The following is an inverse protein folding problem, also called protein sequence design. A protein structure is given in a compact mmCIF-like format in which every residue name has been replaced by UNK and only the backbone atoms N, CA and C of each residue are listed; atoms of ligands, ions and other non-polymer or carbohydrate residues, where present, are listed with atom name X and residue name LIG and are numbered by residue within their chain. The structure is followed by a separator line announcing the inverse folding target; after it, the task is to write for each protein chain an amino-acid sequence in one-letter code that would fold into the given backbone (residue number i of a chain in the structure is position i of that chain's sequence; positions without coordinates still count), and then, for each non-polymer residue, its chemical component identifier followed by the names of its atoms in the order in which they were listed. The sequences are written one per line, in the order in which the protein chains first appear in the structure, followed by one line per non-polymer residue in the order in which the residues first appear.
data_IF_325115217843
#
_entry.id   IF_325115217843
#
_cell.length_a   1.000
_cell.length_b   1.000
_cell.length_c   1.000
_cell.angle_alpha   90.00
_cell.angle_beta   90.00
_cell.angle_gamma   90.00
#
_symmetry.space_group_name_H-M   'P 1'
#
loop_
_entity.id
_entity.type
_entity.pdbx_description
1 polymer ?
#
# COMPACT_ATOMS: atom_id res chain seq x y z
N UNK A 1 16.43 -45.60 -47.79
CA UNK A 1 17.41 -44.46 -46.85
C UNK A 1 15.73 -43.84 -46.17
N UNK A 2 15.44 -44.30 -44.99
CA UNK A 2 14.82 -43.95 -43.68
C UNK A 2 14.68 -42.84 -43.38
N UNK A 3 13.73 -41.79 -43.99
CA UNK A 3 13.39 -40.75 -43.16
C UNK A 3 12.45 -40.94 -41.74
N UNK A 4 12.81 -40.22 -40.78
CA UNK A 4 12.71 -40.39 -39.27
C UNK A 4 11.90 -39.37 -39.61
N UNK A 5 10.15 -39.65 -38.24
CA UNK A 5 9.07 -38.90 -38.75
C UNK A 5 9.18 -37.97 -37.53
N UNK A 6 10.16 -37.51 -36.98
CA UNK A 6 10.87 -36.38 -35.86
C UNK A 6 10.12 -34.64 -36.07
N UNK A 7 10.28 -34.74 -37.66
CA UNK A 7 9.82 -33.23 -38.02
C UNK A 7 8.74 -32.62 -38.12
N UNK A 8 7.36 -33.30 -37.42
CA UNK A 8 6.10 -33.13 -38.13
C UNK A 8 5.52 -32.36 -36.21
N UNK A 9 6.09 -32.25 -35.60
CA UNK A 9 5.22 -31.99 -34.10
C UNK A 9 6.00 -30.73 -33.94
N UNK A 10 7.00 -29.97 -34.22
CA UNK A 10 7.26 -28.72 -33.69
C UNK A 10 6.55 -27.36 -34.46
N UNK A 11 5.66 -27.61 -35.19
CA UNK A 11 4.72 -26.40 -36.37
C UNK A 11 3.24 -26.46 -35.76
N UNK A 12 3.03 -27.34 -34.38
CA UNK A 12 1.72 -27.25 -33.93
C UNK A 12 1.23 -26.66 -33.03
N UNK A 13 2.54 -26.12 -32.11
CA UNK A 13 3.02 -25.19 -30.78
C UNK A 13 2.60 -23.31 -31.73
N UNK A 14 2.63 -23.14 -32.56
CA UNK A 14 3.25 -21.96 -32.75
C UNK A 14 1.52 -21.46 -33.57
N UNK A 15 0.27 -21.88 -33.29
CA UNK A 15 -0.70 -20.80 -33.69
C UNK A 15 -1.66 -20.83 -32.12
N UNK A 16 -1.13 -21.31 -31.17
CA UNK A 16 -1.80 -20.92 -30.14
C UNK A 16 -1.71 -19.27 -29.79
N UNK A 17 -2.57 -18.92 -30.31
CA UNK A 17 -2.86 -17.68 -30.66
C UNK A 17 -3.32 -17.58 -28.77
N UNK A 18 -2.94 -16.34 -28.59
CA UNK A 18 -3.11 -15.97 -27.14
C UNK A 18 -4.69 -15.95 -26.79
N UNK A 19 -5.03 -16.84 -26.00
CA UNK A 19 -6.25 -16.60 -25.14
C UNK A 19 -6.43 -15.30 -25.28
N UNK A 20 -8.08 -14.44 -25.57
CA UNK A 20 -8.11 -13.15 -24.92
C UNK A 20 -8.22 -13.36 -23.76
N UNK A 21 -7.11 -12.39 -23.07
CA UNK A 21 -6.83 -12.75 -21.35
C UNK A 21 -8.44 -12.35 -20.61
N UNK A 22 -9.04 -13.79 -19.68
CA UNK A 22 -10.11 -13.02 -19.38
C UNK A 22 -10.40 -12.27 -18.91
N UNK A 23 -10.72 -10.72 -18.95
CA UNK A 23 -10.21 -9.36 -17.98
C UNK A 23 -11.48 -9.98 -16.98
N UNK A 24 -10.94 -9.72 -15.58
CA UNK A 24 -11.65 -10.04 -14.45
C UNK A 24 -12.89 -9.08 -14.38
N UNK A 25 -13.81 -9.04 -14.13
CA UNK A 25 -15.03 -8.85 -13.74
C UNK A 25 -14.97 -7.39 -12.78
N UNK A 26 -15.10 -6.16 -12.88
CA UNK A 26 -14.67 -4.99 -11.95
C UNK A 26 -14.34 -5.40 -10.98
N UNK A 27 -15.40 -5.64 -10.17
CA UNK A 27 -15.74 -6.11 -8.74
C UNK A 27 -14.41 -6.83 -8.28
N UNK A 28 -14.35 -8.20 -8.96
CA UNK A 28 -12.69 -8.80 -9.08
C UNK A 28 -11.49 -8.06 -9.30
N UNK A 29 -11.80 -6.95 -9.51
CA UNK A 29 -10.27 -6.37 -10.36
C UNK A 29 -9.74 -5.43 -8.88
N UNK A 30 -11.22 -4.79 -8.44
CA UNK A 30 -10.91 -4.01 -7.69
C UNK A 30 -10.57 -4.64 -6.30
N UNK A 31 -10.82 -5.63 -5.92
CA UNK A 31 -9.97 -6.45 -4.73
C UNK A 31 -9.16 -7.69 -5.11
N UNK A 32 -8.19 -7.59 -6.10
CA UNK A 32 -7.63 -8.48 -6.38
C UNK A 32 -5.90 -8.51 -5.67
N UNK A 33 -5.74 -6.98 -5.00
CA UNK A 33 -4.41 -6.57 -3.89
C UNK A 33 -5.34 -7.31 -2.92
N UNK A 34 -6.57 -7.79 -2.28
CA UNK A 34 -6.92 -7.76 -1.35
C UNK A 34 -6.59 -9.37 -0.27
N UNK A 35 -6.76 -9.08 0.59
CA UNK A 35 -6.09 -10.86 1.27
C UNK A 35 -7.05 -10.65 2.48
N UNK A 36 -7.37 -12.32 2.75
CA UNK A 36 -7.94 -12.47 3.72
C UNK A 36 -7.14 -12.41 5.02
N UNK A 37 -7.91 -11.88 6.01
CA UNK A 37 -7.52 -11.95 7.59
C UNK A 37 -8.16 -12.30 8.39
N UNK A 38 -7.80 -13.75 8.81
CA UNK A 38 -8.77 -14.51 9.77
C UNK A 38 -9.37 -14.05 10.86
N UNK A 39 -10.31 -13.86 11.58
CA UNK A 39 -10.91 -13.94 12.75
C UNK A 39 -9.58 -13.59 14.25
N UNK A 40 -9.51 -13.38 15.11
CA UNK A 40 -9.06 -13.47 15.81
C UNK A 40 -8.65 -12.64 16.96
N UNK A 41 -7.74 -12.67 18.26
CA UNK A 41 -7.35 -11.47 19.38
C UNK A 41 -6.20 -10.54 19.10
N UNK A 42 -6.70 -9.62 19.36
CA UNK A 42 -5.30 -8.65 19.60
C UNK A 42 -5.60 -8.01 21.03
N UNK A 43 -4.72 -8.09 21.85
CA UNK A 43 -4.99 -7.46 23.40
C UNK A 43 -6.13 -8.15 23.84
N UNK A 44 -7.05 -7.51 24.59
CA UNK A 44 -8.49 -7.58 24.94
C UNK A 44 -9.46 -8.16 23.66
N UNK A 45 -9.39 -7.68 22.72
CA UNK A 45 -10.17 -7.25 22.09
C UNK A 45 -10.74 -8.64 21.01
N UNK A 46 -11.31 -8.79 20.23
CA UNK A 46 -11.97 -9.74 19.65
C UNK A 46 -11.91 -9.36 17.77
N UNK A 47 -11.35 -9.62 17.27
CA UNK A 47 -11.72 -9.39 15.97
C UNK A 47 -12.13 -10.04 14.65
N UNK A 48 -13.43 -9.78 13.75
CA UNK A 48 -13.80 -10.25 12.84
C UNK A 48 -13.00 -10.61 12.01
N UNK A 49 -13.43 -11.47 10.98
CA UNK A 49 -12.54 -11.72 9.79
C UNK A 49 -12.84 -10.57 8.96
N UNK A 50 -11.96 -10.22 8.30
CA UNK A 50 -11.70 -8.81 7.06
C UNK A 50 -10.71 -9.19 6.13
N UNK A 51 -10.72 -8.56 5.14
CA UNK A 51 -9.98 -8.41 3.88
C UNK A 51 -8.99 -6.92 4.45
N UNK A 52 -7.91 -7.13 4.24
CA UNK A 52 -7.01 -5.81 3.95
C UNK A 52 -6.08 -5.69 2.57
N UNK A 53 -6.07 -4.40 2.11
CA UNK A 53 -5.14 -4.28 1.02
C UNK A 53 -3.96 -4.77 1.18
N UNK A 54 -2.68 -5.52 0.49
CA UNK A 54 -1.71 -6.10 0.16
C UNK A 54 -0.63 -5.37 0.34
N UNK A 55 -1.19 -4.29 -0.45
CA UNK A 55 0.06 -3.40 -0.56
C UNK A 55 -0.88 -1.59 -0.34
N UNK A 56 0.09 -0.35 0.08
CA UNK A 56 -0.75 0.45 -0.35
C UNK A 56 -1.17 1.18 -1.36
N UNK A 57 -2.46 2.03 -1.40
CA UNK A 57 -2.89 2.71 -2.00
C UNK A 57 -2.08 3.26 -3.09
N UNK A 58 -1.84 3.04 -4.40
CA UNK A 58 -0.87 3.45 -5.30
C UNK A 58 -1.26 4.95 -6.22
N UNK A 59 -0.18 5.08 -6.40
CA UNK A 59 -0.68 6.12 -7.71
C UNK A 59 -1.23 6.13 -8.84
N UNK A 60 -1.69 4.89 -9.19
CA UNK A 60 -2.41 4.45 -10.45
C UNK A 60 -4.06 3.87 -10.10
N UNK A 61 -3.61 3.28 -9.03
CA UNK A 61 -5.00 3.31 -8.11
C UNK A 61 -5.66 4.95 -7.74
N UNK A 62 -5.05 5.47 -7.29
CA UNK A 62 -5.72 6.68 -6.82
C UNK A 62 -5.92 7.46 -8.28
N UNK A 63 -5.26 8.01 -9.44
CA UNK A 63 -5.77 8.31 -10.40
C UNK A 63 -6.61 7.61 -10.70
N UNK A 64 -7.36 6.43 -10.91
CA UNK A 64 -8.38 6.15 -11.67
C UNK A 64 -9.65 6.72 -10.34
N UNK A 65 -9.33 7.19 -9.09
CA UNK A 65 -10.57 7.29 -8.11
C UNK A 65 -10.85 9.13 -8.80
N UNK A 66 -9.61 9.68 -9.09
CA UNK A 66 -9.22 10.98 -9.14
C UNK A 66 -10.29 11.50 -10.66
N UNK A 67 -9.47 10.40 -11.77
CA UNK A 67 -10.92 10.55 -13.08
C UNK A 67 -12.14 9.99 -13.12
N UNK A 68 -12.41 9.28 -12.03
CA UNK A 68 -13.78 8.86 -11.95
C UNK A 68 -14.73 9.86 -11.38
N UNK A 69 -14.35 10.93 -10.71
CA UNK A 69 -14.85 12.04 -9.84
C UNK A 69 -14.78 12.84 -10.98
N UNK A 70 -14.18 13.31 -11.52
CA UNK A 70 -13.92 14.06 -12.88
C UNK A 70 -14.66 13.91 -13.97
N UNK A 71 -15.23 12.84 -14.10
CA UNK A 71 -15.72 12.52 -15.46
C UNK A 71 -17.59 12.09 -14.36
N UNK A 72 -17.33 12.12 -13.76
CA UNK A 72 -18.88 12.33 -12.76
C UNK A 72 -19.22 13.91 -12.62
N UNK A 73 -18.17 14.88 -12.77
CA UNK A 73 -18.29 16.64 -12.19
C UNK A 73 -18.72 16.46 -10.99
N UNK A 74 -18.02 15.39 -10.03
CA UNK A 74 -17.78 15.50 -8.58
C UNK A 74 -17.29 16.30 -8.17
N UNK A 75 -17.53 17.09 -8.13
CA UNK A 75 -16.65 18.93 -8.10
C UNK A 75 -15.89 19.40 -6.60
N UNK A 76 -17.33 19.25 -5.62
CA UNK A 76 -16.17 19.36 -4.13
C UNK A 76 -15.77 17.96 -3.65
N UNK A 77 -15.75 16.94 -4.10
CA UNK A 77 -15.39 15.70 -3.66
C UNK A 77 -14.17 15.52 -4.88
N UNK A 78 -13.76 16.10 -5.55
CA UNK A 78 -12.59 16.07 -6.14
C UNK A 78 -11.63 17.37 -5.51
N UNK A 79 -12.03 18.45 -5.27
CA UNK A 79 -11.37 18.93 -4.24
C UNK A 79 -10.60 18.46 -3.16
N UNK A 80 -11.52 18.07 -2.43
CA UNK A 80 -10.90 17.16 -1.13
C UNK A 80 -10.20 16.25 -2.05
N UNK A 81 -9.96 15.53 -2.66
CA UNK A 81 -9.36 14.05 -3.61
C UNK A 81 -7.73 14.54 -3.92
N UNK A 82 -8.14 16.21 -4.00
CA UNK A 82 -5.96 16.56 -5.28
C UNK A 82 -5.49 16.35 -4.01
N UNK A 83 -3.88 16.13 -4.56
CA UNK A 83 -3.32 15.56 -4.54
C UNK A 83 -2.71 16.89 -4.03
N UNK A 84 -2.11 16.82 -3.09
CA UNK A 84 -1.07 18.53 -2.71
C UNK A 84 0.62 18.46 -2.80
N UNK A 85 1.05 17.85 -4.52
CA UNK A 85 2.53 18.29 -4.51
C UNK A 85 3.20 19.09 -3.79
N UNK A 86 2.78 19.88 -3.73
CA UNK A 86 3.68 21.20 -3.48
C UNK A 86 4.18 20.68 -2.11
N UNK A 87 3.76 19.73 -1.00
CA UNK A 87 4.24 18.94 -0.16
C UNK A 87 5.73 18.50 0.10
N UNK A 88 6.08 18.21 -1.52
CA UNK A 88 7.86 17.41 -1.79
C UNK A 88 8.40 18.50 -1.47
N UNK A 89 8.34 20.30 -1.76
CA UNK A 89 9.36 20.86 -1.90
C UNK A 89 9.28 22.42 -0.33
N UNK A 90 8.10 21.85 0.31
CA UNK A 90 8.08 21.80 1.54
C UNK A 90 8.73 21.30 2.35
N UNK A 91 8.83 20.02 2.65
CA UNK A 91 9.51 18.81 3.50
C UNK A 91 10.61 18.65 2.78
N UNK A 92 10.74 18.63 1.68
CA UNK A 92 11.80 18.36 1.27
C UNK A 92 12.46 19.33 -0.31
N UNK A 93 12.91 20.38 -0.21
CA UNK A 93 13.45 21.57 -1.05
C UNK A 93 14.00 21.33 -2.27
N UNK A 94 14.91 20.01 -1.93
CA UNK A 94 15.91 19.01 -3.32
C UNK A 94 14.70 18.56 -4.01
N UNK A 95 13.46 17.93 -3.72
CA UNK A 95 12.96 17.16 -4.53
C UNK A 95 11.84 17.78 -5.01
N UNK A 96 12.12 19.40 -6.02
CA UNK A 96 11.03 20.06 -7.04
C UNK A 96 10.68 19.27 -8.04
N UNK A 97 11.22 18.09 -8.97
CA UNK A 97 10.73 17.17 -9.60
C UNK A 97 10.14 16.68 -9.42
N UNK A 98 9.88 16.13 -8.22
CA UNK A 98 8.55 15.49 -7.70
C UNK A 98 7.09 16.13 -7.52
N UNK A 99 7.12 17.30 -7.54
CA UNK A 99 5.90 18.67 -7.65
C UNK A 99 5.26 17.92 -9.07
N UNK A 100 6.30 17.38 -10.24
CA UNK A 100 5.30 17.37 -11.43
C UNK A 100 5.03 15.71 -11.97
N UNK A 101 6.22 14.80 -11.29
CA UNK A 101 6.22 13.39 -11.75
C UNK A 101 5.75 12.45 -10.51
N UNK A 102 5.78 12.52 -9.37
CA UNK A 102 5.50 11.65 -8.32
C UNK A 102 4.19 11.08 -8.54
N UNK A 103 3.21 12.14 -8.38
CA UNK A 103 1.63 11.48 -9.11
C UNK A 103 1.42 11.49 -10.51
N UNK A 104 1.77 11.59 -11.16
CA UNK A 104 1.42 12.42 -12.36
C UNK A 104 2.71 10.81 -13.23
N UNK A 105 3.52 10.82 -13.47
CA UNK A 105 4.25 9.86 -14.59
C UNK A 105 4.36 8.66 -14.03
N UNK A 106 3.74 7.46 -15.23
CA UNK A 106 3.42 6.23 -14.72
C UNK A 106 5.06 5.25 -14.31
N UNK A 107 6.12 6.27 -14.49
CA UNK A 107 7.16 5.34 -13.79
C UNK A 107 6.79 5.27 -12.22
N UNK A 108 6.20 6.29 -11.34
CA UNK A 108 5.59 5.93 -10.18
C UNK A 108 4.07 5.03 -10.27
N UNK A 109 3.64 4.63 -11.39
CA UNK A 109 2.19 3.63 -11.20
C UNK A 109 2.08 2.62 -10.01
N UNK A 110 2.97 2.36 -9.53
CA UNK A 110 3.10 1.21 -8.97
C UNK A 110 3.17 1.83 -6.72
N UNK A 111 3.80 2.51 -7.22
CA UNK A 111 4.19 3.57 -6.09
C UNK A 111 3.03 3.86 -4.74
N UNK A 112 3.19 4.01 -3.51
CA UNK A 112 2.12 4.78 -3.04
C UNK A 112 1.59 5.98 -3.15
N UNK A 113 0.38 6.62 -3.03
CA UNK A 113 -0.49 7.65 -3.24
C UNK A 113 0.08 8.65 -1.81
N UNK A 114 0.57 9.90 -1.33
CA UNK A 114 1.17 10.13 -0.84
C UNK A 114 0.34 11.79 -1.06
N UNK A 115 0.69 12.87 0.00
CA UNK A 115 0.28 14.06 -0.14
C UNK A 115 -1.26 13.80 -0.37
N UNK A 116 -2.22 13.47 0.31
CA UNK A 116 -3.15 13.59 0.44
C UNK A 116 -3.74 13.77 1.94
N UNK A 117 -4.76 14.29 2.68
CA UNK A 117 -5.56 14.06 3.43
C UNK A 117 -6.36 12.74 4.00
N UNK A 118 -6.17 12.95 5.30
CA UNK A 118 -7.13 11.37 6.08
C UNK A 118 -8.49 11.49 5.36
N UNK A 119 -9.03 12.86 5.00
CA UNK A 119 -10.03 12.97 4.31
C UNK A 119 -9.81 12.38 3.16
N UNK A 120 -9.41 12.78 2.39
CA UNK A 120 -9.23 12.48 1.13
C UNK A 120 -9.23 10.70 0.81
N UNK A 121 -8.22 10.33 1.54
CA UNK A 121 -8.06 8.88 1.85
C UNK A 121 -9.32 8.53 2.28
N UNK A 122 -10.56 8.40 3.14
CA UNK A 122 -11.97 8.17 3.71
C UNK A 122 -12.97 8.20 2.24
N UNK A 123 -12.48 9.23 1.85
CA UNK A 123 -13.27 9.68 0.12
C UNK A 123 -13.06 8.46 -0.90
N UNK A 124 -11.84 8.25 -0.48
CA UNK A 124 -11.29 7.16 -1.60
C UNK A 124 -12.05 5.80 -1.16
N UNK A 125 -12.23 5.44 -0.01
CA UNK A 125 -12.35 4.42 0.18
C UNK A 125 -14.41 4.37 0.23
N UNK A 126 -14.81 5.84 0.48
CA UNK A 126 -16.55 5.45 -0.10
C UNK A 126 -16.26 5.18 -1.70
N UNK A 127 -15.55 5.80 -2.25
CA UNK A 127 -15.70 5.76 -3.91
C UNK A 127 -15.10 4.05 -4.07
N UNK A 128 -14.40 3.77 -3.48
CA UNK A 128 -14.16 1.93 -3.41
C UNK A 128 -15.38 1.07 -3.22
N UNK A 129 -16.43 1.50 -2.38
CA UNK A 129 -17.33 0.88 -2.09
C UNK A 129 -18.47 1.07 -2.67
N UNK A 130 -19.09 1.80 -3.34
CA UNK A 130 -19.78 2.65 -3.97
C UNK A 130 -20.07 1.40 -5.95
N UNK A 131 -18.56 1.95 -6.08
CA UNK A 131 -18.12 0.80 -7.19
C UNK A 131 -18.05 -0.44 -6.97
N UNK A 132 -17.38 -1.03 -6.19
CA UNK A 132 -17.33 -2.85 -5.86
C UNK A 132 -19.02 -2.79 -5.92
N UNK A 133 -19.90 -2.00 -4.72
CA UNK A 133 -21.09 -2.38 -4.71
C UNK A 133 -22.01 -2.45 -6.33
N UNK A 134 -21.94 -1.45 -7.07
CA UNK A 134 -22.77 -1.31 -8.14
C UNK A 134 -21.91 -2.14 -9.13
N UNK A 135 -21.29 -3.10 -8.90
CA UNK A 135 -21.20 -4.27 -9.55
C UNK A 135 -20.56 -5.66 -9.24
N UNK A 136 -20.67 -5.74 -7.89
CA UNK A 136 -20.69 -6.79 -7.09
C UNK A 136 -22.40 -7.40 -6.25
N UNK A 137 -22.54 -8.65 -6.46
CA UNK A 137 -23.98 -9.21 -5.56
C UNK A 137 -23.97 -9.13 -3.80
N UNK A 138 -22.44 -9.76 -3.56
CA UNK A 138 -22.33 -9.87 -2.30
C UNK A 138 -21.73 -8.21 -1.69
N UNK A 139 -22.54 -7.49 -1.00
CA UNK A 139 -22.22 -5.95 -0.71
C UNK A 139 -21.19 -6.30 0.45
N UNK A 140 -20.09 -4.86 0.32
CA UNK A 140 -18.99 -5.12 1.02
C UNK A 140 -18.63 -3.37 1.51
N UNK A 141 -18.71 -3.21 2.43
CA UNK A 141 -17.34 -1.36 2.70
C UNK A 141 -16.12 -1.81 3.03
N UNK A 142 -15.09 -0.53 2.55
CA UNK A 142 -14.21 -0.26 2.74
C UNK A 142 -13.54 0.64 3.67
N UNK A 143 -13.05 0.89 4.28
CA UNK A 143 -12.56 1.94 5.36
C UNK A 143 -11.13 2.13 5.51
N UNK A 144 -10.71 2.69 6.31
CA UNK A 144 -9.54 2.74 6.36
C UNK A 144 -9.31 1.80 7.82
N UNK A 145 -8.11 1.26 8.17
CA UNK A 145 -8.43 0.13 9.44
C UNK A 145 -8.55 0.43 10.75
N UNK A 146 -8.86 0.49 11.58
CA UNK A 146 -8.94 0.30 13.12
C UNK A 146 -7.36 0.22 13.71
N UNK A 147 -6.81 0.51 13.94
CA UNK A 147 -5.29 0.40 14.88
C UNK A 147 -5.50 -1.08 15.15
N UNK A 148 -6.48 -1.69 15.87
CA UNK A 148 -6.56 -2.95 16.11
C UNK A 148 -6.33 -3.67 14.58
N UNK A 149 -7.39 -3.78 14.28
CA UNK A 149 -7.07 -4.16 12.17
C UNK A 149 -5.92 -3.72 11.70
N UNK A 150 -4.55 -2.55 11.88
CA UNK A 150 -3.41 -3.06 11.06
C UNK A 150 -2.62 -3.81 12.18
N UNK A 151 -2.78 -3.21 13.42
CA UNK A 151 -1.75 -4.44 14.49
C UNK A 151 -1.64 -5.86 14.34
N UNK A 152 -3.09 -5.91 14.11
CA UNK A 152 -3.28 -7.87 13.69
C UNK A 152 -3.28 -8.10 12.31
N UNK A 153 -3.22 -7.73 11.68
CA UNK A 153 -2.37 -7.77 9.99
C UNK A 153 -0.93 -7.87 10.02
N UNK A 154 -0.26 -7.08 10.44
CA UNK A 154 0.88 -6.52 10.88
C UNK A 154 1.46 -7.77 11.41
N UNK A 155 0.75 -8.51 12.20
CA UNK A 155 1.62 -9.55 13.06
C UNK A 155 1.80 -10.78 12.47
N UNK A 156 0.43 -10.71 11.57
CA UNK A 156 0.83 -11.74 9.77
C UNK A 156 0.49 -13.13 10.63
N UNK A 157 -0.49 -13.49 11.84
CA UNK A 157 -0.73 -14.74 12.69
C UNK A 157 -0.14 -14.69 13.90
N UNK A 158 1.09 -13.98 14.22
CA UNK A 158 1.97 -14.34 15.24
C UNK A 158 1.74 -13.44 16.22
N UNK A 159 0.92 -13.56 17.30
CA UNK A 159 0.72 -12.86 18.54
C UNK A 159 2.01 -12.01 19.24
N UNK A 160 2.86 -12.45 19.22
CA UNK A 160 4.38 -12.20 19.75
C UNK A 160 5.32 -11.27 18.83
N UNK A 161 4.69 -11.32 17.72
CA UNK A 161 5.37 -10.62 16.35
C UNK A 161 6.00 -9.43 17.54
N UNK A 162 7.31 -8.56 17.11
CA UNK A 162 7.08 -6.88 17.10
C UNK A 162 7.51 -6.35 16.17
N UNK A 163 7.35 -7.09 15.15
CA UNK A 163 7.99 -6.67 13.51
C UNK A 163 7.33 -7.67 12.33
N UNK A 164 6.76 -7.10 11.17
CA UNK A 164 5.97 -7.88 10.51
C UNK A 164 6.64 -8.73 9.80
N UNK A 165 8.08 -9.15 9.72
CA UNK A 165 8.12 -10.41 9.57
C UNK A 165 9.00 -11.15 10.70
N UNK A 166 9.30 -12.29 10.46
CA UNK A 166 10.37 -13.61 11.66
C UNK A 166 11.23 -12.95 12.32
N UNK A 167 11.33 -12.46 13.34
CA UNK A 167 12.66 -12.55 13.90
C UNK A 167 12.53 -10.92 14.80
N UNK A 168 13.97 -10.08 15.04
CA UNK A 168 13.91 -8.78 16.02
C UNK A 168 14.58 -7.97 15.51
N UNK A 169 14.76 -8.14 14.07
CA UNK A 169 16.37 -7.79 13.24
C UNK A 169 15.21 -6.53 11.90
N UNK A 170 15.98 -5.68 11.81
CA UNK A 170 15.48 -4.59 10.65
C UNK A 170 16.72 -4.80 9.30
N UNK A 171 17.83 -5.79 9.03
CA UNK A 171 18.38 -6.79 8.43
C UNK A 171 17.88 -8.07 8.42
N UNK A 172 17.69 -8.63 7.22
CA UNK A 172 17.87 -10.10 7.05
C UNK A 172 19.05 -10.92 7.82
N UNK A 173 18.83 -11.56 8.42
CA UNK A 173 19.92 -12.29 9.20
C UNK A 173 20.34 -14.17 8.57
N UNK A 174 19.31 -14.14 7.82
CA UNK A 174 19.60 -15.61 7.51
C UNK A 174 20.77 -15.70 6.22
N UNK A 175 21.59 -16.52 6.03
CA UNK A 175 22.53 -17.09 5.26
C UNK A 175 22.11 -16.99 3.93
N UNK A 176 23.12 -16.19 2.89
CA UNK A 176 22.10 -16.48 1.43
C UNK A 176 22.34 -14.85 0.79
N UNK A 177 21.71 -14.67 -0.22
CA UNK A 177 22.01 -13.61 -0.99
C UNK A 177 21.27 -12.15 -0.09
N UNK A 178 20.34 -12.27 0.87
CA UNK A 178 19.66 -11.03 0.83
C UNK A 178 19.94 -11.29 2.72
N UNK A 179 21.25 -11.41 2.68
CA UNK A 179 22.19 -11.20 4.46
C UNK A 179 22.43 -9.92 4.52
N UNK A 180 22.22 -9.44 4.96
CA UNK A 180 22.21 -7.84 5.74
C UNK A 180 21.26 -6.85 4.55
N UNK A 181 20.62 -7.05 4.12
CA UNK A 181 19.75 -6.59 3.36
C UNK A 181 18.51 -5.53 4.37
N UNK A 182 18.14 -4.81 4.16
CA UNK A 182 17.23 -4.26 5.02
C UNK A 182 15.61 -4.54 4.56
N UNK A 183 14.85 -5.42 6.06
CA UNK A 183 13.45 -5.39 5.36
C UNK A 183 12.91 -4.46 5.33
N UNK A 184 12.73 -3.48 5.52
CA UNK A 184 11.54 -2.19 4.84
C UNK A 184 12.77 -1.29 4.27
N UNK A 185 11.73 -0.61 3.81
CA UNK A 185 11.95 1.31 3.71
C UNK A 185 12.11 2.31 4.78
N UNK A 186 13.26 2.60 5.07
CA UNK A 186 12.78 3.31 6.46
C UNK A 186 14.95 4.05 6.47
N UNK A 187 15.38 4.82 7.58
CA UNK A 187 16.11 5.82 7.62
C UNK A 187 16.99 5.05 8.94
N UNK A 188 18.32 4.00 8.30
CA UNK A 188 19.08 2.73 8.46
C UNK A 188 20.12 3.79 9.35
N UNK A 189 20.18 5.28 9.42
CA UNK A 189 21.32 6.00 9.75
C UNK A 189 20.74 6.95 10.59
N UNK A 190 20.97 6.55 12.00
CA UNK A 190 20.72 7.43 13.01
C UNK A 190 21.32 8.46 13.08
N UNK A 191 22.72 9.34 12.70
CA UNK A 191 23.48 10.14 12.77
C UNK A 191 22.91 11.08 11.87
N UNK A 192 22.06 10.41 10.74
CA UNK A 192 21.44 11.74 9.84
C UNK A 192 20.52 12.07 10.58
N UNK A 193 20.41 13.31 10.72
CA UNK A 193 19.42 14.34 11.16
C UNK A 193 18.24 14.72 9.61
N UNK A 194 16.98 15.13 10.06
CA UNK A 194 15.79 15.18 9.23
C UNK A 194 16.60 16.76 8.13
N UNK A 195 17.48 17.58 9.18
CA UNK A 195 17.63 18.68 8.82
C UNK A 195 18.59 18.76 7.41
N UNK A 196 19.38 17.47 7.92
CA UNK A 196 20.65 17.00 6.98
C UNK A 196 19.64 16.41 5.43
N UNK A 197 18.92 15.46 5.30
CA UNK A 197 18.18 14.94 4.49
C UNK A 197 18.08 15.73 3.87
N UNK A 198 17.26 17.56 4.32
CA UNK A 198 16.73 18.42 3.67
C UNK A 198 17.59 19.20 2.63
N UNK A 199 18.85 19.06 3.47
CA UNK A 199 19.97 19.94 2.27
C UNK A 199 20.76 18.87 1.80
N UNK A 200 20.17 17.59 1.26
CA UNK A 200 21.21 16.97 0.97
C UNK A 200 20.70 17.04 -0.36
N UNK A 201 21.42 17.01 -1.82
CA UNK A 201 20.60 17.27 -2.80
C UNK A 201 20.76 16.00 -3.90
N UNK A 202 21.02 15.10 -3.36
CA UNK A 202 21.25 13.85 -4.17
C UNK A 202 21.07 12.57 -4.07
N UNK A 203 20.53 12.07 -2.77
CA UNK A 203 20.06 10.87 -2.36
C UNK A 203 19.51 11.27 -1.18
N UNK A 204 18.23 11.54 -1.28
CA UNK A 204 17.03 11.38 -0.46
C UNK A 204 16.36 10.00 -1.07
N UNK A 205 16.69 9.08 -0.63
CA UNK A 205 15.75 7.58 -0.64
C UNK A 205 14.18 8.12 -0.12
N UNK A 206 13.62 8.17 -1.40
CA UNK A 206 12.36 7.98 -1.39
C UNK A 206 11.53 6.91 -0.93
N UNK A 207 10.16 6.88 -1.68
CA UNK A 207 9.15 5.70 -1.14
C UNK A 207 9.65 4.82 -2.20
N UNK A 208 9.77 3.45 -2.12
CA UNK A 208 9.18 2.23 -2.80
C UNK A 208 8.06 1.80 -3.80
N UNK A 209 8.45 0.82 -4.57
CA UNK A 209 7.09 0.33 -4.82
C UNK A 209 6.76 -0.43 -4.32
N UNK A 210 4.97 -0.25 -4.22
CA UNK A 210 4.00 -1.08 -2.44
C UNK A 210 4.28 -2.44 -2.98
N UNK A 211 4.99 -3.07 -3.94
CA UNK A 211 4.98 -4.36 -3.56
C UNK A 211 6.98 -4.73 -3.26
N UNK A 212 7.20 -3.57 -2.88
CA UNK A 212 8.86 -4.00 -2.40
C UNK A 212 8.73 -4.49 -0.94
N UNK A 213 10.10 -5.50 -0.81
CA UNK A 213 10.39 -6.13 -0.27
C UNK A 213 9.33 -7.16 0.55
N UNK A 214 10.14 -8.29 1.70
CA UNK A 214 9.37 -8.95 1.71
C UNK A 214 8.01 -8.55 2.58
N UNK A 215 6.77 -9.85 2.43
CA UNK A 215 5.31 -9.27 3.36
C UNK A 215 5.92 -10.22 4.33
N UNK A 216 4.50 -9.95 5.17
CA UNK A 216 4.34 -10.88 6.05
C UNK A 216 3.75 -11.84 6.16
N UNK A 217 3.37 -12.91 6.71
CA UNK A 217 2.84 -14.68 6.56
C UNK A 217 0.82 -14.16 5.86
N UNK A 218 0.26 -13.08 5.90
CA UNK A 218 -0.73 -12.99 5.47
C UNK A 218 -0.46 -12.37 4.10
N UNK A 219 0.60 -11.85 3.33
CA UNK A 219 1.47 -11.81 2.11
C UNK A 219 0.73 -9.90 1.82
N UNK A 220 1.19 -9.70 3.32
CA UNK A 220 0.97 -7.78 2.99
C UNK A 220 2.31 -6.98 3.09
N UNK A 221 2.44 -6.31 2.30
CA UNK A 221 3.57 -5.95 2.18
C UNK A 221 3.81 -4.26 2.57
N UNK A 222 4.93 -3.53 3.28
CA UNK A 222 5.42 -2.78 3.86
C UNK A 222 4.66 -2.29 5.32
N UNK A 223 3.86 -3.45 5.68
CA UNK A 223 3.18 -2.85 7.02
C UNK A 223 4.60 -2.02 7.77
N UNK A 224 5.70 -2.07 7.70
CA UNK A 224 6.69 -1.06 8.19
C UNK A 224 7.80 -0.40 7.30
N UNK A 225 7.85 0.48 7.36
CA UNK A 225 8.63 1.69 6.72
C UNK A 225 7.87 2.17 5.16
N UNK A 226 8.36 2.61 4.14
CA UNK A 226 7.77 3.10 2.94
C UNK A 226 7.09 4.34 3.36
N UNK A 227 6.02 4.04 3.40
CA UNK A 227 4.92 5.53 4.20
C UNK A 227 4.29 4.96 5.11
N UNK A 228 4.34 5.86 6.05
CA UNK A 228 3.77 5.89 7.44
C UNK A 228 1.70 5.73 6.71
N UNK A 229 1.30 5.13 7.90
CA UNK A 229 -0.54 4.80 7.42
C UNK A 229 -1.40 5.25 8.08
N UNK A 230 -2.62 5.97 7.46
CA UNK A 230 -3.65 6.43 8.41
C UNK A 230 -4.45 5.22 8.98
N UNK A 231 -4.99 5.49 9.87
CA UNK A 231 -5.62 4.99 10.47
C UNK A 231 -6.94 5.01 10.83
N UNK A 232 -8.39 4.79 10.93
CA UNK A 232 -9.79 5.16 10.91
C UNK A 232 -10.02 6.30 12.51
N UNK A 233 -9.29 5.30 13.36
CA UNK A 233 -10.12 5.98 14.91
C UNK A 233 -8.84 6.78 16.04
N UNK A 234 -7.68 6.77 15.23
CA UNK A 234 -6.66 7.77 15.63
C UNK A 234 -6.24 9.02 15.04
N UNK A 235 -5.60 9.96 15.84
CA UNK A 235 -5.12 11.01 14.67
C UNK A 235 -3.59 10.55 14.41
N UNK A 236 -2.84 9.70 14.62
CA UNK A 236 -1.16 9.37 14.12
C UNK A 236 -1.19 8.39 13.45
N UNK A 237 -0.30 7.83 12.58
CA UNK A 237 -0.28 7.09 11.83
C UNK A 237 0.73 5.86 12.27
N UNK A 238 1.06 4.39 11.35
CA UNK A 238 1.43 3.31 12.12
C UNK A 238 2.52 2.98 10.92
N UNK A 239 3.29 2.12 11.11
CA UNK A 239 4.22 1.73 10.43
C UNK A 239 5.40 2.07 10.09
N UNK A 240 5.58 3.93 10.54
CA UNK A 240 6.60 4.66 10.17
C UNK A 240 6.68 4.75 8.25
N UNK A 241 7.97 5.54 8.06
CA UNK A 241 8.27 5.99 6.93
C UNK A 241 9.90 5.65 6.02
N UNK A 242 9.76 6.08 4.88
CA UNK A 242 10.90 6.06 4.52
C UNK A 242 11.84 6.98 5.18
N UNK A 243 11.68 7.86 6.23
CA UNK A 243 12.56 8.73 6.83
C UNK A 243 12.14 8.37 8.40
N UNK A 244 11.38 7.41 8.95
CA UNK A 244 11.61 7.23 10.41
C UNK A 244 12.60 6.40 10.72
N UNK A 245 13.20 6.92 11.61
CA UNK A 245 14.03 5.38 12.72
C UNK A 245 13.51 4.33 13.17
N UNK A 246 14.56 3.35 13.10
CA UNK A 246 13.84 1.86 13.17
C UNK A 246 13.32 1.65 14.27
N UNK A 247 12.80 2.63 15.35
CA UNK A 247 11.73 2.31 16.28
C UNK A 247 10.73 2.26 16.34
N UNK A 248 10.44 3.24 14.99
CA UNK A 248 9.22 3.57 14.13
C UNK A 248 8.54 2.29 13.54
N UNK A 249 9.67 1.46 13.06
CA UNK A 249 9.25 0.60 12.52
C UNK A 249 8.62 -1.01 13.25
N UNK A 250 8.60 -0.97 14.45
CA UNK A 250 7.94 -2.10 15.67
C UNK A 250 6.34 -1.63 15.38
N UNK A 251 5.25 -2.84 15.55
CA UNK A 251 3.91 -2.81 14.95
C UNK A 251 3.29 -1.57 16.47
N UNK A 252 3.70 -2.00 17.38
CA UNK A 252 3.22 -0.89 18.59
C UNK A 252 3.45 0.26 18.29
N UNK A 253 4.46 0.95 17.49
CA UNK A 253 5.04 2.26 17.66
C UNK A 253 3.77 3.18 16.74
N UNK A 254 3.87 4.41 16.61
CA UNK A 254 2.58 5.23 16.15
C UNK A 254 4.16 6.91 16.00
N UNK A 255 3.61 7.46 15.09
CA UNK A 255 3.68 8.72 14.70
C UNK A 255 2.91 9.80 14.75
N UNK A 256 2.62 10.90 15.47
CA UNK A 256 2.11 12.03 15.38
C UNK A 256 1.80 12.59 14.00
N UNK A 257 1.00 12.95 13.63
CA UNK A 257 1.00 13.91 12.71
C UNK A 257 -0.11 14.58 12.38
N UNK A 258 -0.61 15.79 11.47
CA UNK A 258 -1.05 16.42 10.88
C UNK A 258 -1.76 15.72 10.29
N UNK A 259 -3.28 15.10 10.14
CA UNK A 259 -3.78 14.60 9.25
C UNK A 259 -4.94 15.24 7.97
N UNK A 260 -4.91 16.56 8.49
CA UNK A 260 -6.09 17.57 7.72
C UNK A 260 -5.20 17.71 6.16
N UNK A 261 -3.84 17.86 6.10
CA UNK A 261 -3.50 17.95 4.70
C UNK A 261 -2.83 16.95 4.67
N UNK A 262 -1.46 16.47 3.27
CA UNK A 262 -1.29 15.74 3.04
C UNK A 262 0.45 15.77 3.02
N UNK A 263 1.10 14.68 3.61
CA UNK A 263 1.84 14.59 3.77
C UNK A 263 3.33 13.59 2.85
N UNK A 264 4.40 14.11 2.23
CA UNK A 264 5.14 12.96 1.39
C UNK A 264 5.45 11.61 2.01
N UNK A 265 5.47 11.70 3.09
CA UNK A 265 5.75 10.32 3.74
C UNK A 265 4.42 9.45 4.89
N UNK A 266 3.52 9.98 4.17
CA UNK A 266 2.34 9.29 4.61
C UNK A 266 1.36 8.87 3.45
N UNK A 267 0.79 7.72 3.68
CA UNK A 267 -0.40 6.84 2.43
C UNK A 267 -1.06 6.20 3.31
N UNK A 268 -1.91 5.31 3.09
CA UNK A 268 -2.70 5.21 3.31
C UNK A 268 -2.89 3.55 2.40
N UNK A 269 -4.01 2.32 3.51
CA UNK A 269 -4.42 1.15 2.88
C UNK A 269 -5.39 1.11 2.97
N UNK A 270 -6.98 0.64 2.29
CA UNK A 270 -7.54 0.41 2.83
C UNK A 270 -8.26 -1.18 3.67
N UNK A 271 -8.99 -1.53 4.49
CA UNK A 271 -9.55 -2.55 5.20
C UNK A 271 -11.16 -2.86 4.36
N UNK A 272 -11.61 -4.09 4.05
CA UNK A 272 -12.74 -3.81 3.24
C UNK A 272 -13.70 -5.74 4.34
N UNK A 273 -14.53 -5.08 4.61
CA UNK A 273 -15.45 -5.74 5.18
C UNK A 273 -17.06 -6.72 4.48
N UNK A 274 -17.39 -7.30 4.34
CA UNK A 274 -18.46 -7.80 3.56
C UNK A 274 -19.45 -7.61 4.39
N UNK A 275 -20.80 -6.99 4.20
CA UNK A 275 -22.24 -6.87 4.88
C UNK A 275 -22.81 -8.00 5.24
N UNK A 276 -22.95 -8.10 6.58
CA UNK A 276 -23.95 -9.86 6.50
C UNK A 276 -25.47 -8.97 6.01
N UNK A 277 -25.64 -9.94 5.08
CA UNK A 277 -26.88 -9.75 4.62
C UNK A 277 -27.93 -10.87 5.95
N UNK A 278 -28.35 -9.88 5.92
CA UNK A 278 -29.48 -10.68 7.01
C UNK A 278 -30.43 -11.37 5.88
N UNK A 279 -30.30 -12.52 6.19
CA UNK A 279 -31.81 -13.68 5.65
C UNK A 279 -32.86 -13.26 6.73
#
# INVERSE_FOLDING_TARGET
MKYSPILLLALWYLMLGSAPGHELPLGKKLIKDYVFVPSGREGDSILPEYYISSIEVTNRQYRDFIQDLTDSGATEKLKIAMVDSMQWTKMFPSCKAFVGYYFQDHAYDDYPVVNVSKKAAELYCQWITEKYNSTSRQKARFALPTELQWEYAARGGNPKAIYPWPGNSLTYEHRGKLHGTRMCNYLADTTVSLTYLRRQRDTVDITAPSHSFMPNTYEIYNMAGNVAEMISDQPYTKGGSFISHGDKMLISAYEDADLSHGWPTIGFRPVMMYENTTR
#
